data_IF_423322600352
#
_entry.id   IF_423322600352
#
_cell.length_a   1.000
_cell.length_b   1.000
_cell.length_c   1.000
_cell.angle_alpha   90.00
_cell.angle_beta   90.00
_cell.angle_gamma   90.00
#
_symmetry.space_group_name_H-M   'P 1'
#
loop_
_entity.id
_entity.type
_entity.pdbx_description
1 polymer ?
#
# COMPACT_ATOMS: atom_id res chain seq x y z
N UNK A 1 -41.70 -18.54 36.68
CA UNK A 1 -40.96 -17.57 36.56
C UNK A 1 -39.87 -17.66 36.04
N UNK A 2 -39.56 -17.67 34.65
CA UNK A 2 -38.22 -18.00 34.00
C UNK A 2 -37.71 -16.95 33.32
N UNK A 3 -36.10 -17.09 34.23
CA UNK A 3 -35.41 -16.16 33.54
C UNK A 3 -34.47 -16.29 32.27
N UNK A 4 -34.94 -15.24 31.32
CA UNK A 4 -34.42 -15.41 29.70
C UNK A 4 -33.01 -14.54 30.43
N UNK A 5 -32.10 -15.64 30.13
CA UNK A 5 -30.66 -15.58 29.89
C UNK A 5 -30.23 -14.25 28.61
N UNK A 6 -30.35 -13.22 28.81
CA UNK A 6 -30.33 -12.80 26.95
C UNK A 6 -28.69 -12.56 26.83
N UNK A 7 -28.22 -14.11 26.20
CA UNK A 7 -26.96 -13.78 25.44
C UNK A 7 -26.96 -12.56 24.91
N UNK A 8 -26.14 -11.60 25.25
CA UNK A 8 -25.24 -10.56 24.34
C UNK A 8 -24.22 -11.09 23.78
N UNK A 9 -24.84 -11.35 22.40
CA UNK A 9 -24.05 -11.78 21.16
C UNK A 9 -22.85 -10.07 20.80
N UNK A 10 -21.77 -9.98 21.89
CA UNK A 10 -21.09 -8.92 21.53
C UNK A 10 -20.43 -9.18 19.63
N UNK A 11 -20.73 -8.64 18.82
CA UNK A 11 -20.68 -8.20 17.91
C UNK A 11 -19.39 -7.67 17.85
N UNK A 12 -18.06 -8.48 18.25
CA UNK A 12 -16.85 -7.58 17.64
C UNK A 12 -16.86 -7.39 16.50
N UNK A 13 -17.30 -6.14 16.22
CA UNK A 13 -16.88 -5.64 14.48
C UNK A 13 -15.85 -5.70 14.47
N UNK A 14 -14.82 -7.01 13.75
CA UNK A 14 -13.90 -6.81 13.26
C UNK A 14 -13.95 -6.38 12.10
N UNK A 15 -13.90 -5.23 12.18
CA UNK A 15 -13.46 -4.20 10.40
C UNK A 15 -12.26 -5.13 9.91
N UNK A 16 -13.30 -5.50 8.73
CA UNK A 16 -12.78 -6.09 7.24
C UNK A 16 -11.28 -5.64 6.85
N UNK A 17 -10.41 -5.72 7.72
CA UNK A 17 -9.17 -4.74 7.17
C UNK A 17 -9.01 -5.33 6.01
N UNK A 18 -8.02 -4.85 4.87
CA UNK A 18 -7.62 -5.04 3.54
C UNK A 18 -6.03 -5.90 3.83
N UNK A 19 -6.34 -6.96 4.15
CA UNK A 19 -5.32 -7.77 4.44
C UNK A 19 -4.08 -7.48 3.56
N UNK A 20 -2.62 -7.09 4.09
CA UNK A 20 -1.53 -7.28 3.57
C UNK A 20 -1.22 -7.85 2.60
N UNK A 21 -1.97 -9.02 2.93
CA UNK A 21 -1.73 -10.73 1.88
C UNK A 21 -2.13 -9.84 0.49
N UNK A 22 -3.07 -9.16 0.08
CA UNK A 22 -3.75 -8.94 -0.54
C UNK A 22 -2.65 -8.00 -2.09
N UNK A 23 -1.64 -7.78 -1.93
CA UNK A 23 -0.32 -6.98 -2.49
C UNK A 23 0.51 -8.57 -2.79
N UNK A 24 0.16 -9.41 -2.00
CA UNK A 24 1.16 -10.52 -2.22
C UNK A 24 0.85 -11.81 -2.68
N UNK A 25 1.69 -12.29 -4.39
CA UNK A 25 1.33 -14.11 -4.56
C UNK A 25 2.48 -14.81 -4.19
N UNK A 26 1.75 -15.82 -3.01
CA UNK A 26 2.58 -17.26 -2.85
C UNK A 26 2.91 -17.72 -3.71
N UNK A 27 4.42 -18.06 -3.75
CA UNK A 27 4.32 -19.42 -4.92
C UNK A 27 5.71 -20.39 -3.89
N UNK A 28 4.69 -21.69 -4.28
CA UNK A 28 5.57 -22.40 -3.34
C UNK A 28 6.66 -23.59 -4.47
N UNK A 29 7.63 -24.33 -3.78
CA UNK A 29 8.31 -24.65 -4.57
C UNK A 29 9.72 -23.91 -4.49
N UNK A 30 10.40 -22.93 -4.08
CA UNK A 30 11.23 -22.40 -4.36
C UNK A 30 12.05 -22.23 -2.99
N UNK A 31 13.55 -22.54 -3.24
CA UNK A 31 14.62 -22.77 -2.03
C UNK A 31 15.08 -21.64 -2.27
N UNK A 32 15.80 -20.58 -1.40
CA UNK A 32 16.83 -19.52 -1.49
C UNK A 32 17.96 -19.85 -2.05
N UNK A 33 18.48 -19.49 -3.57
CA UNK A 33 19.23 -19.59 -4.19
C UNK A 33 19.91 -18.33 -4.38
N UNK A 34 20.54 -17.75 -2.65
CA UNK A 34 21.16 -15.97 -2.75
C UNK A 34 22.53 -15.79 -4.14
N UNK A 35 22.00 -15.35 -5.30
CA UNK A 35 22.87 -14.77 -5.84
C UNK A 35 23.29 -13.16 -4.94
N UNK A 36 24.57 -12.99 -4.66
CA UNK A 36 24.65 -12.09 -2.97
C UNK A 36 24.25 -10.45 -3.89
N UNK A 37 23.85 -10.06 -5.25
CA UNK A 37 23.89 -8.85 -5.68
C UNK A 37 22.42 -8.48 -5.84
N UNK A 38 21.62 -9.77 -5.40
CA UNK A 38 20.06 -9.28 -5.33
C UNK A 38 19.11 -9.46 -4.33
N UNK A 39 19.93 -9.92 -3.75
CA UNK A 39 19.76 -9.50 -1.84
C UNK A 39 19.91 -8.06 -1.79
N UNK A 40 18.55 -7.71 -0.82
CA UNK A 40 19.11 -6.14 -0.12
C UNK A 40 19.06 -5.52 1.00
N UNK A 41 18.24 -7.29 1.39
CA UNK A 41 18.10 -6.63 3.13
C UNK A 41 18.10 -7.72 3.62
N UNK A 42 17.96 -8.16 4.65
CA UNK A 42 17.64 -9.25 5.75
C UNK A 42 17.05 -8.28 7.09
N UNK A 43 16.00 -8.24 6.94
CA UNK A 43 14.98 -7.73 8.27
C UNK A 43 14.90 -9.25 9.24
N UNK A 44 15.25 -8.63 10.30
CA UNK A 44 14.72 -10.19 11.61
C UNK A 44 13.24 -9.59 11.91
N UNK A 45 12.55 -10.72 11.79
CA UNK A 45 11.26 -10.11 12.45
C UNK A 45 10.71 -12.00 12.24
N UNK A 46 9.93 -11.83 13.22
CA UNK A 46 9.55 -13.48 13.33
C UNK A 46 7.39 -13.29 13.12
N UNK A 47 7.04 -12.67 12.48
CA UNK A 47 6.01 -12.87 11.95
C UNK A 47 6.00 -12.88 10.32
N UNK A 48 5.23 -13.62 9.26
CA UNK A 48 4.96 -13.39 8.16
C UNK A 48 4.79 -12.20 7.84
N UNK A 49 3.48 -11.13 8.59
CA UNK A 49 2.92 -10.27 8.05
C UNK A 49 4.00 -8.68 8.12
N UNK A 50 4.76 -9.11 9.03
CA UNK A 50 5.79 -8.21 9.42
C UNK A 50 6.70 -7.80 8.42
N UNK A 51 7.41 -8.65 7.69
CA UNK A 51 8.13 -9.33 6.77
C UNK A 51 7.16 -8.49 5.49
N UNK A 52 6.22 -8.88 5.03
CA UNK A 52 5.22 -8.41 3.78
C UNK A 52 5.37 -6.77 4.18
N UNK A 53 4.89 -6.53 5.40
CA UNK A 53 5.13 -4.57 5.75
C UNK A 53 6.21 -4.36 4.99
N UNK A 54 7.18 -4.69 5.89
CA UNK A 54 8.73 -4.70 5.47
C UNK A 54 8.84 -4.04 3.89
N UNK A 55 8.36 -5.47 3.27
CA UNK A 55 8.51 -5.26 1.77
C UNK A 55 7.69 -4.10 1.18
N UNK A 56 6.41 -3.61 1.66
CA UNK A 56 5.61 -2.81 1.45
C UNK A 56 6.42 -0.99 1.70
N UNK A 57 6.48 -1.17 2.87
CA UNK A 57 7.43 0.50 3.07
C UNK A 57 9.03 0.78 2.00
N UNK A 58 9.12 0.20 1.44
CA UNK A 58 10.25 0.46 0.31
C UNK A 58 9.84 1.08 -1.08
N UNK A 59 8.57 0.80 -1.12
CA UNK A 59 7.86 1.79 -2.32
C UNK A 59 7.73 3.00 -2.04
N UNK A 60 7.44 3.48 -0.02
CA UNK A 60 7.45 4.87 0.05
C UNK A 60 8.85 5.21 0.25
N UNK A 61 9.61 4.72 0.49
CA UNK A 61 11.62 5.42 0.75
C UNK A 61 11.48 5.30 -0.51
N UNK A 62 12.66 5.83 -0.42
CA UNK A 62 13.26 6.38 -2.05
C UNK A 62 14.51 5.41 -2.00
N UNK A 63 14.28 4.79 -3.24
CA UNK A 63 15.28 3.31 -3.34
C UNK A 63 14.34 2.19 -4.36
N UNK A 64 15.28 1.33 -4.53
CA UNK A 64 14.67 -0.32 -5.02
C UNK A 64 13.75 -0.20 -4.15
N UNK A 65 12.73 -0.73 -5.38
CA UNK A 65 11.25 -1.73 -4.87
C UNK A 65 11.58 -3.09 -4.44
N UNK A 66 10.91 -3.65 -3.59
CA UNK A 66 10.91 -4.77 -3.28
C UNK A 66 9.82 -5.35 -4.12
N UNK A 67 10.34 -6.57 -5.25
CA UNK A 67 9.28 -6.80 -6.09
C UNK A 67 9.18 -8.30 -5.73
N UNK A 68 9.74 -8.62 -5.01
CA UNK A 68 9.52 -10.49 -4.04
C UNK A 68 9.98 -10.44 -2.60
N UNK A 69 9.62 -11.55 -1.53
CA UNK A 69 10.27 -11.66 -0.68
C UNK A 69 10.53 -12.61 -0.06
N UNK A 70 11.20 -13.51 1.00
CA UNK A 70 11.36 -14.47 1.34
C UNK A 70 11.26 -14.59 3.01
N UNK A 71 9.91 -14.78 3.99
CA UNK A 71 10.30 -15.31 5.05
C UNK A 71 10.19 -16.46 5.73
N UNK A 72 11.94 -16.69 6.45
CA UNK A 72 12.22 -17.90 7.06
C UNK A 72 12.37 -18.04 8.76
N UNK A 73 10.80 -18.46 8.77
CA UNK A 73 10.36 -18.35 10.22
C UNK A 73 11.54 -19.17 11.55
N UNK A 74 12.34 -20.56 11.19
CA UNK A 74 13.23 -20.90 11.26
C UNK A 74 14.46 -20.00 12.16
N UNK A 75 14.76 -18.77 11.09
CA UNK A 75 15.78 -18.05 11.18
C UNK A 75 15.01 -16.75 12.00
N UNK A 76 14.11 -16.39 12.01
CA UNK A 76 13.81 -15.33 12.49
C UNK A 76 14.15 -14.30 11.41
N UNK A 77 14.29 -14.97 10.05
CA UNK A 77 15.13 -13.93 9.24
C UNK A 77 13.74 -13.61 7.88
N UNK A 78 13.77 -12.44 6.83
CA UNK A 78 12.71 -11.80 6.19
C UNK A 78 13.67 -11.37 4.87
N UNK A 79 14.19 -11.94 3.91
CA UNK A 79 14.83 -11.33 2.88
C UNK A 79 14.25 -10.64 1.69
N UNK A 80 14.21 -9.77 1.62
CA UNK A 80 13.61 -8.55 0.76
C UNK A 80 14.42 -8.80 -0.65
N UNK A 81 13.94 -8.82 -1.61
CA UNK A 81 14.44 -8.59 -3.40
C UNK A 81 13.79 -7.90 -3.73
N UNK A 82 14.86 -6.98 -5.25
CA UNK A 82 14.50 -6.25 -5.67
C UNK A 82 14.06 -6.91 -7.42
N UNK A 83 13.97 -7.90 -7.32
CA UNK A 83 13.87 -9.30 -8.38
C UNK A 83 13.00 -10.34 -8.34
N UNK A 84 12.73 -11.19 -9.38
CA UNK A 84 11.48 -12.09 -9.23
C UNK A 84 11.63 -13.57 -9.69
N UNK A 85 10.74 -14.80 -8.97
CA UNK A 85 11.29 -15.64 -9.57
C UNK A 85 12.71 -16.52 -9.44
N UNK A 86 13.02 -16.93 -10.69
CA UNK A 86 14.03 -18.26 -10.82
C UNK A 86 15.37 -17.12 -10.20
N UNK A 87 15.37 -15.52 -10.29
CA UNK A 87 16.84 -15.21 -10.20
C UNK A 87 17.46 -14.91 -8.75
N UNK A 88 16.07 -15.06 -8.22
CA UNK A 88 16.52 -15.06 -6.07
C UNK A 88 16.20 -16.69 -5.82
N UNK A 89 15.35 -17.55 -5.95
CA UNK A 89 14.75 -18.71 -5.68
C UNK A 89 15.32 -19.95 -6.87
N UNK A 90 15.80 -20.79 -6.63
CA UNK A 90 15.34 -22.36 -7.52
C UNK A 90 14.77 -23.31 -6.99
N UNK A 91 13.96 -23.28 -8.26
CA UNK A 91 12.47 -24.23 -8.44
C UNK A 91 13.46 -25.65 -8.38
N UNK A 92 13.01 -26.14 -6.64
CA UNK A 92 13.27 -27.95 -5.76
C UNK A 92 12.17 -28.48 -6.92
N UNK A 93 12.77 -29.18 -7.64
CA UNK A 93 11.91 -30.43 -8.23
C UNK A 93 11.68 -31.78 -6.94
N UNK A 94 12.54 -31.80 -6.09
CA UNK A 94 12.24 -33.16 -5.01
C UNK A 94 11.67 -32.68 -3.86
N UNK A 95 11.83 -31.96 -3.05
CA UNK A 95 10.89 -31.53 -2.10
C UNK A 95 10.14 -30.56 -1.67
N UNK A 96 8.93 -30.66 -0.99
CA UNK A 96 7.91 -30.08 -0.91
C UNK A 96 8.09 -29.47 0.56
N UNK A 97 9.48 -28.62 0.61
CA UNK A 97 9.89 -27.39 1.92
C UNK A 97 8.88 -26.70 1.44
N UNK A 98 8.63 -26.05 2.49
CA UNK A 98 7.50 -25.12 2.76
C UNK A 98 8.32 -23.43 2.85
N UNK A 99 8.60 -23.52 1.70
CA UNK A 99 9.21 -21.95 1.60
C UNK A 99 8.60 -20.97 1.21
N UNK A 100 8.19 -19.95 2.27
CA UNK A 100 7.70 -18.91 2.29
C UNK A 100 7.90 -17.64 1.36
N UNK A 101 7.82 -17.84 -0.20
CA UNK A 101 8.32 -17.26 -1.26
C UNK A 101 7.02 -16.52 -1.51
N UNK A 102 6.83 -15.06 -2.02
CA UNK A 102 5.85 -14.11 -2.05
C UNK A 102 6.43 -13.20 -3.29
N UNK A 103 5.87 -12.69 -3.98
CA UNK A 103 5.72 -11.93 -5.19
C UNK A 103 5.03 -10.56 -4.50
N UNK A 104 5.43 -9.64 -5.21
CA UNK A 104 4.95 -7.98 -4.69
C UNK A 104 4.17 -7.63 -5.63
N UNK A 105 2.17 -7.68 -5.55
CA UNK A 105 1.92 -7.47 -7.18
C UNK A 105 1.80 -5.99 -7.03
N UNK A 106 1.86 -5.74 -5.61
CA UNK A 106 1.58 -4.28 -5.37
C UNK A 106 2.74 -3.68 -6.32
N UNK A 107 3.92 -3.93 -6.09
CA UNK A 107 4.83 -3.03 -7.06
C UNK A 107 4.97 -3.01 -8.37
N UNK A 108 4.18 -4.19 -8.53
CA UNK A 108 3.87 -4.15 -10.51
C UNK A 108 2.46 -3.55 -11.09
N UNK A 109 2.93 -2.64 -11.66
CA UNK A 109 1.88 -1.38 -11.81
C UNK A 109 1.25 -2.34 -13.72
N UNK A 110 -0.02 -1.74 -13.67
CA UNK A 110 -0.64 -2.47 -14.62
C UNK A 110 -0.19 -1.52 -16.11
N UNK A 111 -0.36 -2.11 -17.40
CA UNK A 111 0.51 -1.13 -18.00
C UNK A 111 -0.26 -0.06 -18.92
N UNK A 112 0.11 0.68 -19.22
CA UNK A 112 -0.78 1.87 -19.36
C UNK A 112 0.53 3.47 -19.05
N UNK A 113 -0.26 4.53 -19.44
CA UNK A 113 -0.19 5.42 -18.60
C UNK A 113 -0.10 5.35 -16.80
N UNK A 114 1.39 6.15 -16.42
CA UNK A 114 1.57 5.92 -15.28
C UNK A 114 1.72 7.58 -14.00
N UNK A 115 1.02 7.76 -13.31
CA UNK A 115 1.29 8.98 -12.54
C UNK A 115 1.82 8.37 -11.20
N UNK A 116 2.09 9.34 -10.51
CA UNK A 116 2.57 9.04 -8.51
C UNK A 116 2.13 10.29 -8.06
N UNK A 117 1.30 9.98 -6.47
CA UNK A 117 1.76 11.13 -5.53
C UNK A 117 2.57 10.58 -4.61
N UNK A 118 3.30 10.98 -4.05
CA UNK A 118 4.36 11.40 -2.67
C UNK A 118 3.88 11.98 -1.45
N UNK A 119 3.10 11.07 -0.43
CA UNK A 119 2.45 11.81 0.44
C UNK A 119 4.16 12.64 1.47
N UNK A 120 4.25 13.48 2.16
CA UNK A 120 5.27 13.82 2.77
C UNK A 120 5.33 14.02 4.15
N UNK A 121 4.84 13.03 4.88
CA UNK A 121 4.76 12.87 6.35
C UNK A 121 4.27 13.97 7.38
N UNK A 122 3.47 15.00 6.97
CA UNK A 122 2.71 16.16 7.47
C UNK A 122 2.71 16.31 8.70
N UNK A 123 1.60 14.94 8.72
CA UNK A 123 1.13 14.75 10.78
C UNK A 123 1.44 13.55 10.98
N UNK A 124 2.78 13.05 10.17
CA UNK A 124 3.47 11.54 10.53
C UNK A 124 2.87 10.26 9.60
N UNK A 125 1.52 10.59 9.06
CA UNK A 125 1.27 10.18 7.53
C UNK A 125 2.25 10.02 6.40
N UNK A 126 2.90 9.07 6.23
CA UNK A 126 3.41 9.23 4.54
C UNK A 126 3.18 7.93 3.73
N UNK A 127 3.33 8.34 2.63
CA UNK A 127 3.33 7.14 1.78
C UNK A 127 3.53 7.55 0.39
N UNK A 128 2.90 6.34 -0.51
CA UNK A 128 2.85 6.47 -2.16
C UNK A 128 1.58 6.01 -2.40
N UNK A 129 0.71 6.57 -3.21
CA UNK A 129 -0.23 7.00 -4.07
C UNK A 129 0.33 6.18 -6.31
N UNK A 130 0.09 5.58 -6.56
CA UNK A 130 0.32 5.05 -8.04
C UNK A 130 -1.08 4.43 -8.88
N UNK A 131 -1.04 5.65 -9.75
CA UNK A 131 -2.09 5.72 -10.44
C UNK A 131 -1.88 4.78 -12.27
N UNK A 132 -2.37 3.89 -12.63
CA UNK A 132 -1.81 3.74 -13.91
C UNK A 132 -3.43 3.27 -14.77
N UNK A 133 -3.78 4.07 -16.40
CA UNK A 133 -4.39 3.94 -16.84
C UNK A 133 -3.91 3.57 -18.39
N UNK A 134 -4.64 2.43 -18.77
CA UNK A 134 -4.93 2.55 -20.66
C UNK A 134 -5.63 3.12 -21.09
N UNK A 135 -5.50 3.81 -22.26
CA UNK A 135 -6.96 4.40 -23.38
C UNK A 135 -7.95 3.20 -23.30
N UNK A 136 -8.96 3.74 -22.86
CA UNK A 136 -10.34 3.41 -23.30
C UNK A 136 -10.87 2.31 -22.19
N UNK A 137 -9.68 2.07 -21.11
CA UNK A 137 -9.91 1.40 -19.84
C UNK A 137 -10.12 2.52 -18.27
N UNK A 138 -11.03 1.87 -17.31
CA UNK A 138 -10.90 2.47 -16.09
C UNK A 138 -9.34 2.86 -15.55
N UNK A 139 -8.98 4.00 -14.95
CA UNK A 139 -7.56 3.96 -14.13
C UNK A 139 -7.73 3.35 -12.93
N UNK A 140 -6.65 2.50 -12.61
CA UNK A 140 -6.31 2.14 -11.32
C UNK A 140 -5.92 2.24 -10.24
N UNK A 141 -5.92 2.51 -8.88
CA UNK A 141 -4.71 3.42 -8.21
C UNK A 141 -4.47 2.03 -6.74
N UNK A 142 -3.34 2.53 -6.76
CA UNK A 142 -2.69 1.56 -5.82
C UNK A 142 -1.96 2.35 -4.85
N UNK A 143 -2.00 2.45 -3.45
CA UNK A 143 -1.66 3.18 -1.87
C UNK A 143 -1.15 2.35 -1.44
N UNK A 144 0.12 3.03 -0.53
CA UNK A 144 0.44 2.47 0.38
C UNK A 144 0.81 3.46 1.20
N UNK A 145 1.15 3.18 2.68
CA UNK A 145 0.60 4.57 3.70
C UNK A 145 1.18 3.89 4.75
N UNK A 146 2.11 4.61 6.08
CA UNK A 146 2.64 4.31 7.05
C UNK A 146 2.06 5.51 7.80
N UNK A 147 2.20 5.18 9.20
CA UNK A 147 2.08 6.33 10.26
C UNK A 147 0.95 6.72 10.65
N UNK A 148 -0.51 5.60 9.63
CA UNK A 148 -1.93 6.02 10.28
C UNK A 148 -1.93 5.38 11.50
N UNK A 149 -3.00 6.41 12.11
CA UNK A 149 -4.06 6.26 13.45
C UNK A 149 -4.52 4.48 12.66
N UNK A 150 -4.05 3.06 13.83
CA UNK A 150 -4.43 2.09 13.68
C UNK A 150 -5.89 2.22 13.46
N UNK A 151 -6.63 1.42 13.12
CA UNK A 151 -8.48 0.82 13.32
C UNK A 151 -9.11 1.98 12.44
N UNK A 152 -8.60 3.00 11.27
CA UNK A 152 -9.10 3.67 11.12
C UNK A 152 -9.23 3.80 9.13
N UNK A 153 -10.28 4.59 9.05
CA UNK A 153 -10.56 4.67 7.12
C UNK A 153 -9.91 6.06 6.88
N UNK A 154 -9.36 6.24 5.58
CA UNK A 154 -8.45 7.33 5.67
C UNK A 154 -9.36 7.40 3.72
N UNK A 155 -10.27 8.49 3.48
CA UNK A 155 -10.26 9.12 2.52
C UNK A 155 -9.09 9.35 1.61
N UNK A 156 -9.21 9.71 0.36
CA UNK A 156 -8.78 10.23 -0.51
C UNK A 156 -9.33 10.86 -1.41
N UNK A 157 -8.98 11.88 -1.58
CA UNK A 157 -9.58 12.96 -2.60
C UNK A 157 -8.62 13.87 -3.51
N UNK A 158 -9.25 13.89 -5.06
CA UNK A 158 -8.75 15.34 -5.89
C UNK A 158 -8.71 16.18 -5.32
N UNK A 159 -7.80 16.89 -5.07
CA UNK A 159 -8.07 18.45 -4.87
C UNK A 159 -7.26 19.50 -5.88
N UNK A 160 -7.79 19.79 -7.40
CA UNK A 160 -7.69 20.47 -8.63
C UNK A 160 -6.71 21.63 -7.85
N UNK A 161 -7.76 22.82 -7.00
CA UNK A 161 -7.57 23.96 -6.05
C UNK A 161 -6.34 24.25 -5.67
N UNK A 162 -5.90 23.41 -4.87
CA UNK A 162 -5.07 23.05 -3.86
C UNK A 162 -3.45 23.16 -4.26
N UNK A 163 -2.91 23.96 -4.01
CA UNK A 163 -1.59 24.05 -3.79
C UNK A 163 -1.22 22.81 -3.15
N UNK A 164 0.20 22.28 -3.03
CA UNK A 164 1.09 21.49 -2.22
C UNK A 164 1.24 22.38 -0.63
N UNK A 165 1.39 23.79 -0.57
CA UNK A 165 1.47 24.56 0.15
C UNK A 165 0.52 24.73 1.42
N UNK A 166 -1.02 24.98 0.36
CA UNK A 166 -2.52 25.45 0.63
C UNK A 166 -2.66 24.27 1.73
N UNK A 167 -2.90 23.15 0.71
CA UNK A 167 -3.13 21.34 1.52
C UNK A 167 -2.37 21.16 3.00
N UNK A 168 -1.31 21.89 3.40
CA UNK A 168 -0.47 21.61 4.47
C UNK A 168 -1.25 22.63 5.85
N UNK A 169 -2.07 23.43 5.42
CA UNK A 169 -2.63 24.82 6.07
C UNK A 169 -4.22 24.66 6.30
N UNK A 170 -4.38 23.09 5.41
CA UNK A 170 -5.99 22.48 5.91
C UNK A 170 -6.00 21.53 7.08
N UNK A 171 -6.78 21.91 8.04
CA UNK A 171 -6.84 20.63 9.00
C UNK A 171 -8.22 19.71 8.93
N UNK A 172 -9.05 19.94 8.17
CA UNK A 172 -10.31 19.54 7.87
C UNK A 172 -10.45 19.75 6.43
N UNK A 173 -10.71 18.79 5.82
CA UNK A 173 -11.60 18.47 4.25
C UNK A 173 -12.56 19.50 4.11
N UNK A 174 -13.60 19.37 5.07
CA UNK A 174 -15.02 20.93 4.69
C UNK A 174 -14.53 21.65 4.43
N UNK A 175 -13.00 22.62 5.01
CA UNK A 175 -12.89 23.31 4.98
C UNK A 175 -11.42 23.98 3.54
N UNK A 176 -11.63 23.06 2.89
CA UNK A 176 -10.64 22.99 1.50
C UNK A 176 -12.02 22.88 0.28
N UNK A 177 -11.90 22.95 -0.50
CA UNK A 177 -11.88 22.93 -2.19
C UNK A 177 -11.46 21.55 -2.77
N UNK A 178 -11.75 20.43 -1.85
CA UNK A 178 -11.96 19.02 -2.56
C UNK A 178 -12.81 18.51 -3.18
N UNK A 179 -12.35 18.07 -4.62
CA UNK A 179 -12.92 17.34 -5.88
C UNK A 179 -13.38 15.99 -5.03
N UNK A 180 -13.78 15.27 -6.13
CA UNK A 180 -14.02 14.15 -5.75
C UNK A 180 -13.04 12.67 -5.03
N UNK A 181 -13.85 12.07 -4.53
CA UNK A 181 -12.85 10.51 -3.49
C UNK A 181 -12.71 9.78 -4.45
N UNK A 182 -11.66 9.22 -4.61
CA UNK A 182 -10.89 8.39 -5.66
C UNK A 182 -11.31 7.05 -4.78
N UNK A 183 -10.79 6.87 -3.01
CA UNK A 183 -10.64 5.70 -2.60
C UNK A 183 -10.89 5.99 -1.05
N UNK A 184 -11.29 4.80 -0.47
CA UNK A 184 -10.89 4.91 0.97
C UNK A 184 -10.15 4.06 1.35
N UNK A 185 -8.98 3.54 1.97
CA UNK A 185 -8.11 2.90 2.63
C UNK A 185 -8.19 2.56 4.26
N UNK A 186 -8.01 1.60 5.02
CA UNK A 186 -8.32 1.53 6.16
C UNK A 186 -6.61 1.35 6.79
N UNK A 187 -6.29 1.48 7.54
CA UNK A 187 -5.16 1.47 8.32
C UNK A 187 -4.63 0.30 9.58
N UNK A 188 -3.81 -0.49 9.47
CA UNK A 188 -3.75 -1.90 10.09
C UNK A 188 -3.47 -1.53 11.42
N UNK A 189 -3.44 -2.68 12.56
CA UNK A 189 -2.74 -2.57 13.57
C UNK A 189 -1.46 -1.94 14.04
N UNK A 190 -0.82 -1.62 12.91
CA UNK A 190 0.42 -1.12 12.56
C UNK A 190 0.27 0.26 12.53
N UNK A 191 -0.75 0.86 11.82
CA UNK A 191 -1.05 2.03 10.81
C UNK A 191 -0.83 1.84 9.76
N UNK A 192 -0.38 1.09 9.15
CA UNK A 192 -0.13 0.96 7.71
C UNK A 192 -1.49 0.49 6.83
N UNK A 193 -2.04 1.62 6.06
CA UNK A 193 -3.17 1.74 4.88
C UNK A 193 -2.48 0.94 3.87
N UNK A 194 -3.17 0.46 3.19
CA UNK A 194 -3.34 -0.78 2.07
C UNK A 194 -4.27 -0.80 1.35
N UNK A 195 -3.86 -0.39 -0.31
CA UNK A 195 -4.69 -0.79 -1.01
C UNK A 195 -4.13 -1.04 -2.53
N UNK A 196 -4.58 -2.58 -2.87
CA UNK A 196 -3.92 -2.82 -3.70
C UNK A 196 -4.49 -2.20 -4.89
N UNK A 197 -3.66 -2.95 -6.42
CA UNK A 197 -4.28 -2.21 -7.80
C UNK A 197 -6.09 -1.86 -7.73
N UNK A 198 -7.37 -1.19 -7.57
CA UNK A 198 -8.12 -1.35 -7.56
C UNK A 198 -8.85 -0.21 -9.01
N UNK A 199 -9.33 -0.90 -9.66
CA UNK A 199 -10.33 0.30 -10.33
C UNK A 199 -11.24 1.63 -9.73
N UNK A 200 -11.04 2.64 -10.22
CA UNK A 200 -11.57 3.86 -9.69
C UNK A 200 -12.43 4.55 -11.20
N UNK A 201 -13.66 4.88 -10.65
CA UNK A 201 -14.17 5.94 -12.11
C UNK A 201 -13.63 7.48 -12.29
N UNK A 202 -12.07 7.37 -12.69
CA UNK A 202 -11.56 8.42 -12.67
C UNK A 202 -10.62 8.27 -13.99
N UNK A 203 -10.36 9.53 -14.56
CA UNK A 203 -9.47 9.71 -15.69
C UNK A 203 -8.13 10.06 -15.59
N UNK A 204 -6.66 9.03 -16.20
CA UNK A 204 -5.59 9.97 -15.56
C UNK A 204 -4.86 11.10 -16.64
N UNK A 205 -5.54 10.05 -18.15
CA UNK A 205 -5.07 10.15 -19.23
C UNK A 205 -5.11 12.12 -19.26
N UNK A 206 -5.82 12.82 -19.35
CA UNK A 206 -5.80 14.37 -18.91
C UNK A 206 -4.86 15.01 -18.10
N UNK A 207 -3.89 15.85 -19.45
CA UNK A 207 -2.72 16.65 -18.75
C UNK A 207 -3.05 17.43 -17.65
N UNK A 208 -4.44 18.42 -17.73
CA UNK A 208 -4.78 18.75 -16.84
C UNK A 208 -4.27 18.67 -14.79
N UNK A 209 -4.85 16.75 -15.28
CA UNK A 209 -4.19 16.26 -13.77
C UNK A 209 -2.98 16.34 -13.37
N UNK A 210 -1.68 16.44 -14.25
CA UNK A 210 -0.22 16.66 -13.38
C UNK A 210 -0.24 18.02 -12.69
N UNK A 211 0.73 17.65 -11.77
CA UNK A 211 1.04 18.77 -10.46
C UNK A 211 -0.41 19.54 -9.65
N UNK A 212 -1.50 18.64 -9.95
CA UNK A 212 -2.43 18.92 -8.83
C UNK A 212 -2.13 17.63 -7.75
N UNK A 213 -2.93 18.24 -6.28
CA UNK A 213 -2.84 17.83 -5.01
C UNK A 213 -4.06 16.61 -4.98
N UNK A 214 -3.45 15.51 -4.27
CA UNK A 214 -4.37 14.70 -3.78
C UNK A 214 -4.33 14.97 -1.89
N UNK A 215 -5.41 14.90 -1.20
CA UNK A 215 -5.60 15.11 0.06
C UNK A 215 -6.00 13.90 0.57
N UNK A 216 -5.38 13.57 1.56
CA UNK A 216 -5.43 12.27 2.20
C UNK A 216 -6.07 12.92 3.72
N UNK A 217 -7.63 12.75 4.04
CA UNK A 217 -8.19 12.52 5.29
C UNK A 217 -8.81 11.82 5.77
N UNK A 218 -8.38 11.31 7.11
CA UNK A 218 -9.33 10.37 8.30
C UNK A 218 -10.75 10.70 7.83
N UNK A 219 -11.84 9.23 7.28
CA UNK A 219 -13.02 9.68 6.65
C UNK A 219 -14.01 10.02 7.58
N UNK A 220 -14.00 9.70 9.22
CA UNK A 220 -14.83 10.17 9.88
C UNK A 220 -14.65 11.52 10.62
N UNK A 221 -13.74 12.07 10.51
CA UNK A 221 -13.44 13.23 11.48
C UNK A 221 -13.45 14.56 10.14
N UNK A 222 -12.83 13.99 9.26
CA UNK A 222 -12.17 14.88 7.97
C UNK A 222 -10.94 15.87 8.23
N UNK A 223 -10.50 15.18 8.94
CA UNK A 223 -8.73 15.77 9.87
C UNK A 223 -8.01 15.31 8.11
N UNK A 224 -7.62 16.34 7.83
CA UNK A 224 -6.23 16.00 6.77
C UNK A 224 -5.05 15.42 8.06
N UNK A 225 -4.51 14.24 7.08
CA UNK A 225 -3.43 14.00 7.93
C UNK A 225 -2.20 13.98 6.66
N UNK A 226 -2.18 14.03 5.06
CA UNK A 226 -0.96 14.30 4.38
C UNK A 226 -1.29 14.55 3.30
N UNK A 227 -0.71 15.26 2.31
CA UNK A 227 -0.71 15.32 0.85
C UNK A 227 0.07 15.43 -0.02
N UNK A 228 0.03 14.90 -1.24
CA UNK A 228 0.64 14.41 -2.59
C UNK A 228 -0.09 14.97 -3.82
N UNK A 229 1.61 15.76 -4.40
CA UNK A 229 1.54 16.31 -6.15
C UNK A 229 1.77 14.98 -6.98
N UNK A 230 0.56 15.05 -8.40
CA UNK A 230 0.23 14.09 -8.81
C UNK A 230 2.03 14.42 -10.02
N UNK A 231 2.54 13.22 -9.85
CA UNK A 231 4.05 13.58 -11.00
C UNK A 231 3.62 12.20 -11.97
N UNK A 232 4.20 12.42 -13.19
CA UNK A 232 4.72 11.71 -13.75
C UNK A 232 5.59 10.53 -13.49
N UNK A 233 5.51 9.46 -13.10
CA UNK A 233 6.48 8.19 -12.49
C UNK A 233 7.39 8.61 -13.25
N UNK A 234 8.65 8.24 -12.33
CA UNK A 234 9.90 7.60 -12.96
C UNK A 234 10.63 9.36 -13.16
N UNK A 235 9.72 10.28 -13.47
CA UNK A 235 10.56 11.69 -13.44
C UNK A 235 10.98 12.14 -11.55
N UNK A 236 12.55 12.25 -11.67
CA UNK A 236 12.70 12.37 -10.42
C UNK A 236 13.67 13.85 -10.62
#
# INVERSE_FOLDING_TARGET
>A
MSIKFILLCLHLVLGDYLDVNQCFSQRPGYEVSVRVNEVKTTAVVEMKDECLRACLRTLIEPGERCLSIMHMPRDNNCIISNAIGQNIAKADDTTKKHTNYYENECAKPPVGGQVEARLSGYRGAEGVLQMAQKHGDKAKIMVVMTGLAAGRDYSIYYAPELSKEQCRKVHTIHNAKVGERLVIVDSDHSGMGIQPWTEINWEILDDDVLNKVLVVAETNSGLVVDCGEIKLRGNR
#
